data_IF_968183199614
#
_entry.id   IF_968183199614
#
_cell.length_a   1.000
_cell.length_b   1.000
_cell.length_c   1.000
_cell.angle_alpha   90.00
_cell.angle_beta   90.00
_cell.angle_gamma   90.00
#
_symmetry.space_group_name_H-M   'P 1'
#
loop_
_entity.id
_entity.type
_entity.pdbx_description
1 polymer ?
#
# COMPACT_ATOMS: atom_id res chain seq x y z
N UNK A 1 -22.05 -12.01 -12.29
CA UNK A 1 -21.88 -10.62 -12.32
C UNK A 1 -22.06 -9.99 -10.97
N UNK A 2 -21.10 -9.89 -10.12
CA UNK A 2 -21.35 -9.28 -8.77
C UNK A 2 -19.82 -10.20 -8.29
N UNK A 3 -18.48 -9.76 -8.69
CA UNK A 3 -17.35 -10.58 -7.80
C UNK A 3 -16.59 -8.78 -7.65
N UNK A 4 -17.52 -7.92 -7.60
CA UNK A 4 -16.52 -6.23 -7.16
C UNK A 4 -16.32 -5.86 -6.01
N UNK A 5 -16.69 -6.70 -4.65
CA UNK A 5 -16.42 -6.33 -3.67
C UNK A 5 -15.83 -7.37 -3.02
N UNK A 6 -15.12 -8.32 -3.40
CA UNK A 6 -14.11 -9.36 -2.60
C UNK A 6 -12.65 -8.96 -2.65
N UNK A 7 -12.78 -8.18 -4.36
CA UNK A 7 -11.34 -8.30 -4.53
C UNK A 7 -10.97 -6.79 -4.00
N UNK A 8 -11.59 -5.89 -3.76
CA UNK A 8 -11.51 -4.83 -3.57
C UNK A 8 -10.72 -4.55 -1.85
N UNK A 9 -11.13 -5.31 -1.05
CA UNK A 9 -10.81 -5.90 0.39
C UNK A 9 -9.59 -6.24 0.23
N UNK A 10 -9.09 -7.27 -0.18
CA UNK A 10 -7.76 -7.63 -0.41
C UNK A 10 -7.45 -7.17 -0.87
N UNK A 11 -6.90 -6.29 -1.71
CA UNK A 11 -6.46 -5.34 -2.25
C UNK A 11 -6.02 -4.12 -1.01
N UNK A 12 -6.88 -3.60 -0.60
CA UNK A 12 -6.71 -2.57 0.58
C UNK A 12 -6.03 -3.63 1.71
N UNK A 13 -6.45 -4.47 1.99
CA UNK A 13 -5.60 -5.08 3.22
C UNK A 13 -4.61 -5.25 2.91
N UNK A 14 -4.09 -5.65 1.77
CA UNK A 14 -2.63 -5.94 1.48
C UNK A 14 -1.94 -4.59 1.35
N UNK A 15 -2.03 -3.53 0.81
CA UNK A 15 -1.54 -2.36 0.84
C UNK A 15 -1.54 -1.63 2.54
N UNK A 16 -2.25 -2.13 3.43
CA UNK A 16 -2.38 -1.52 4.25
C UNK A 16 -1.00 -2.62 4.98
N UNK A 17 -0.61 -3.63 4.86
CA UNK A 17 0.26 -4.98 5.10
C UNK A 17 1.35 -4.23 4.90
N UNK A 18 1.62 -3.81 3.54
CA UNK A 18 2.88 -2.92 2.83
C UNK A 18 3.15 -1.75 3.91
N UNK A 19 2.13 -1.35 3.98
CA UNK A 19 2.37 0.48 4.55
C UNK A 19 2.95 0.42 6.25
N UNK A 20 2.02 -0.45 7.07
CA UNK A 20 2.32 -1.06 8.29
C UNK A 20 3.96 -1.50 8.53
N UNK A 21 4.30 -1.86 7.21
CA UNK A 21 5.42 -3.09 7.27
C UNK A 21 6.49 -2.66 6.56
N UNK A 22 6.61 -0.92 6.22
CA UNK A 22 7.52 -0.37 5.46
C UNK A 22 9.23 -0.52 5.83
N UNK A 23 9.29 -0.53 6.74
CA UNK A 23 10.94 -0.76 7.08
C UNK A 23 11.56 -2.25 6.84
N UNK A 24 10.42 -2.78 7.19
CA UNK A 24 10.49 -4.73 6.73
C UNK A 24 10.74 -5.14 5.48
N UNK A 25 9.73 -3.94 4.87
CA UNK A 25 9.72 -4.01 2.90
C UNK A 25 10.56 -4.25 2.67
N UNK A 26 11.21 -2.51 3.01
CA UNK A 26 12.98 -2.38 2.29
C UNK A 26 13.90 -3.10 2.43
N UNK A 27 13.83 -3.81 4.20
CA UNK A 27 14.80 -4.73 4.14
C UNK A 27 14.74 -6.00 3.63
N UNK A 28 13.56 -6.42 3.22
CA UNK A 28 13.62 -7.47 2.54
C UNK A 28 14.02 -7.59 1.18
N UNK A 29 13.44 -6.27 0.18
CA UNK A 29 13.57 -6.41 -0.92
C UNK A 29 15.06 -5.45 -1.70
N UNK A 30 14.89 -4.27 -0.49
CA UNK A 30 15.85 -3.70 -0.97
C UNK A 30 17.11 -3.39 0.47
N UNK A 31 17.45 -4.29 0.68
CA UNK A 31 18.43 -4.71 2.03
C UNK A 31 19.65 -3.36 2.34
N UNK A 32 20.22 -3.04 0.89
CA UNK A 32 21.51 -2.50 0.53
C UNK A 32 20.81 -1.12 0.84
N UNK A 33 19.81 -0.96 0.66
CA UNK A 33 19.19 1.05 1.21
C UNK A 33 18.34 0.98 2.49
N UNK A 34 18.84 0.01 3.10
CA UNK A 34 17.56 0.10 4.16
C UNK A 34 18.22 1.24 5.21
N UNK A 35 19.51 1.34 5.41
CA UNK A 35 20.56 2.45 5.74
C UNK A 35 20.24 4.01 5.80
N UNK A 36 19.83 3.79 4.30
CA UNK A 36 20.04 4.57 4.09
C UNK A 36 18.41 5.74 4.39
N UNK A 37 17.82 5.03 4.56
CA UNK A 37 16.08 5.77 4.71
C UNK A 37 15.87 5.91 6.37
N UNK A 38 15.61 6.85 6.72
CA UNK A 38 15.01 7.68 8.03
C UNK A 38 12.95 7.30 8.07
N UNK A 39 12.91 5.98 8.76
CA UNK A 39 11.85 5.31 8.88
C UNK A 39 10.90 5.99 9.88
N UNK A 40 11.38 7.43 10.83
CA UNK A 40 10.78 7.83 12.09
C UNK A 40 10.67 9.13 11.26
N UNK A 41 10.76 9.61 9.83
CA UNK A 41 10.05 10.52 9.58
C UNK A 41 9.94 10.21 8.21
N UNK A 42 8.49 9.48 7.76
CA UNK A 42 7.95 9.28 6.54
C UNK A 42 5.80 9.82 6.98
N UNK A 43 5.99 10.00 5.77
CA UNK A 43 4.77 10.75 5.71
C UNK A 43 4.15 10.15 4.16
N UNK A 44 2.59 9.32 4.72
CA UNK A 44 2.34 8.65 3.44
C UNK A 44 1.27 9.91 2.86
N UNK A 45 1.13 10.21 1.82
CA UNK A 45 0.54 10.82 0.59
C UNK A 45 -0.93 10.41 0.72
N UNK A 46 -2.24 11.04 0.78
CA UNK A 46 -3.44 10.31 0.59
C UNK A 46 -3.07 9.97 -1.16
N UNK A 47 -4.10 8.86 -1.39
CA UNK A 47 -4.08 8.30 -2.62
C UNK A 47 -4.28 9.79 -3.88
N UNK A 48 -3.09 9.69 -4.52
CA UNK A 48 -3.45 10.91 -5.34
C UNK A 48 -3.98 10.06 -6.48
N UNK A 49 -5.24 10.69 -7.37
CA UNK A 49 -5.78 10.83 -8.26
C UNK A 49 -5.69 11.86 -9.29
N UNK A 50 -5.53 11.24 -10.54
CA UNK A 50 -5.24 12.19 -11.27
C UNK A 50 -6.10 11.74 -12.91
N UNK A 51 -6.87 13.03 -13.49
CA UNK A 51 -7.53 12.70 -14.61
C UNK A 51 -6.55 11.96 -15.59
N UNK A 52 -6.74 10.61 -16.61
CA UNK A 52 -6.07 10.76 -17.36
C UNK A 52 -6.41 11.15 -18.86
N UNK A 53 -6.03 12.03 -19.66
CA UNK A 53 -6.79 12.46 -20.82
C UNK A 53 -6.52 11.44 -22.16
N UNK A 54 -7.20 11.15 -22.72
CA UNK A 54 -8.56 12.13 -23.06
C UNK A 54 -9.76 11.58 -22.10
N UNK A 55 -9.58 10.44 -21.85
CA UNK A 55 -10.98 9.78 -21.30
C UNK A 55 -11.77 10.04 -20.29
N UNK A 56 -10.78 10.97 -18.81
CA UNK A 56 -11.64 11.61 -17.65
C UNK A 56 -11.34 10.52 -16.35
N UNK A 57 -10.72 9.49 -17.02
CA UNK A 57 -11.11 8.33 -15.83
C UNK A 57 -9.84 8.86 -14.70
N UNK A 58 -10.77 8.68 -13.01
CA UNK A 58 -9.52 9.05 -12.51
C UNK A 58 -8.68 7.97 -12.14
N UNK A 59 -7.74 7.89 -12.04
CA UNK A 59 -6.72 6.97 -11.92
C UNK A 59 -5.67 7.35 -10.39
N UNK A 60 -5.90 6.12 -9.32
CA UNK A 60 -5.31 6.06 -8.42
C UNK A 60 -4.02 5.50 -8.05
N UNK A 61 -3.15 6.23 -7.42
CA UNK A 61 -1.69 5.42 -7.49
C UNK A 61 -2.61 4.63 -6.22
N UNK A 62 -1.49 3.63 -5.77
CA UNK A 62 -1.94 2.38 -4.57
C UNK A 62 -1.04 3.22 -3.54
N UNK A 63 0.39 3.71 -3.59
CA UNK A 63 1.26 3.67 -2.10
C UNK A 63 2.31 4.87 -2.39
N UNK A 64 2.11 5.40 -2.02
CA UNK A 64 3.16 6.64 -2.24
C UNK A 64 3.45 7.48 -0.81
N UNK A 65 4.78 7.10 -0.50
CA UNK A 65 5.19 7.62 1.01
C UNK A 65 6.48 8.73 0.48
N UNK A 66 6.33 9.96 0.91
CA UNK A 66 7.63 10.89 1.56
C UNK A 66 8.36 10.51 2.46
N UNK A 67 9.80 10.06 2.11
CA UNK A 67 10.63 9.80 3.41
C UNK A 67 11.72 10.31 3.48
N UNK A 68 12.21 10.64 4.44
CA UNK A 68 13.62 11.48 4.51
C UNK A 68 15.06 10.46 4.50
N UNK A 69 15.94 10.61 3.89
CA UNK A 69 17.11 9.91 3.78
C UNK A 69 18.19 10.56 4.99
N UNK A 70 19.41 9.67 5.54
CA UNK A 70 20.34 10.26 6.39
C UNK A 70 21.65 10.37 5.44
N UNK A 71 21.50 10.18 4.29
CA UNK A 71 22.68 10.98 3.56
C UNK A 71 22.12 11.70 2.13
N UNK A 72 22.48 12.49 1.46
CA UNK A 72 21.98 13.49 -0.01
C UNK A 72 21.52 11.79 -0.83
N UNK A 73 20.72 12.21 -1.81
CA UNK A 73 20.18 11.44 -2.46
C UNK A 73 21.12 11.41 -4.04
N UNK A 74 21.61 12.78 -4.03
CA UNK A 74 22.94 12.89 -4.96
C UNK A 74 24.03 13.08 -4.79
N UNK A 75 25.53 12.89 -5.23
CA UNK A 75 26.60 13.49 -4.37
C UNK A 75 26.66 15.05 -4.85
N UNK A 76 26.79 15.78 -4.14
CA UNK A 76 26.93 17.25 -4.28
C UNK A 76 25.98 18.15 -3.86
N UNK A 77 24.62 17.21 -3.92
CA UNK A 77 23.57 18.14 -3.61
C UNK A 77 22.99 17.72 -2.22
N UNK A 78 22.08 18.92 -1.53
CA UNK A 78 21.64 18.68 0.16
C UNK A 78 20.29 18.21 0.03
N UNK A 79 19.92 17.70 -1.13
CA UNK A 79 18.07 16.61 -1.00
C UNK A 79 18.06 16.07 -0.52
N UNK A 80 17.61 15.61 0.73
CA UNK A 80 17.49 14.29 1.44
C UNK A 80 15.66 13.68 1.79
N UNK A 81 14.71 14.42 0.43
CA UNK A 81 13.77 13.87 0.87
C UNK A 81 13.44 13.32 -0.67
N UNK A 82 12.94 12.49 -0.34
CA UNK A 82 12.52 11.35 -1.68
C UNK A 82 10.85 10.55 -1.57
N UNK A 83 10.18 10.25 -2.79
CA UNK A 83 8.77 9.58 -2.74
C UNK A 83 9.61 8.33 -2.71
N UNK A 84 8.73 7.33 -2.12
CA UNK A 84 8.87 5.87 -2.76
C UNK A 84 7.23 5.57 -3.19
N UNK A 85 7.05 5.33 -4.42
CA UNK A 85 5.97 4.69 -4.99
C UNK A 85 5.69 3.21 -5.42
N UNK A 86 4.35 2.40 -4.80
CA UNK A 86 4.60 0.93 -5.01
C UNK A 86 3.50 1.01 -5.33
N UNK A 87 3.58 0.41 -6.91
CA UNK A 87 2.10 -0.28 -7.13
C UNK A 87 2.14 -1.68 -7.08
N UNK A 88 1.37 -2.20 -6.35
CA UNK A 88 0.84 -3.72 -6.14
C UNK A 88 -0.39 -4.04 -7.44
N UNK A 89 0.39 -5.10 -8.06
CA UNK A 89 -0.05 -5.38 -9.01
C UNK A 89 -0.46 -6.84 -9.08
N UNK A 90 -2.11 -7.25 -8.95
CA UNK A 90 -2.75 -8.37 -8.83
C UNK A 90 -3.19 -9.48 -10.55
N UNK A 91 -2.87 -8.76 -11.30
CA UNK A 91 -3.01 -9.49 -12.83
C UNK A 91 -2.18 -9.91 -13.24
N UNK A 92 -2.47 -11.20 -13.98
CA UNK A 92 -1.51 -12.12 -14.60
C UNK A 92 -0.58 -11.93 -15.92
N UNK A 93 -0.43 -10.18 -15.69
CA UNK A 93 0.56 -9.66 -16.78
C UNK A 93 1.20 -8.60 -16.54
N UNK A 94 2.53 -8.16 -16.63
CA UNK A 94 3.03 -6.81 -15.99
C UNK A 94 2.39 -5.73 -17.06
N UNK A 95 2.55 -6.46 -18.66
CA UNK A 95 2.30 -5.34 -19.37
C UNK A 95 1.55 -3.96 -19.45
N UNK A 96 0.45 -4.05 -18.91
CA UNK A 96 -0.43 -2.85 -17.91
C UNK A 96 0.02 -2.05 -16.92
N UNK A 97 0.79 -2.70 -15.83
CA UNK A 97 1.85 -1.62 -15.23
C UNK A 97 3.02 -0.50 -15.62
N UNK A 98 3.72 -1.74 -16.91
CA UNK A 98 4.83 -0.69 -17.38
C UNK A 98 4.48 0.56 -17.18
N UNK A 99 3.15 0.99 -18.38
CA UNK A 99 2.47 2.32 -18.90
C UNK A 99 2.39 2.93 -17.54
N UNK A 100 1.54 2.38 -17.01
CA UNK A 100 1.02 2.96 -15.43
C UNK A 100 2.32 3.75 -15.04
N UNK A 101 3.51 3.27 -14.35
CA UNK A 101 3.86 3.28 -13.73
C UNK A 101 4.64 4.40 -14.26
N UNK A 102 5.13 4.20 -15.42
CA UNK A 102 5.48 5.93 -16.25
C UNK A 102 4.72 6.96 -16.21
N UNK A 103 3.48 6.87 -16.33
CA UNK A 103 2.40 7.71 -16.26
C UNK A 103 2.20 8.15 -14.70
N UNK A 104 2.25 7.45 -13.79
CA UNK A 104 2.66 7.98 -12.09
C UNK A 104 4.05 9.05 -11.79
N UNK A 105 5.00 8.12 -12.30
CA UNK A 105 6.53 8.37 -11.98
C UNK A 105 6.43 9.85 -12.59
N UNK A 106 5.95 10.20 -13.91
CA UNK A 106 5.90 11.81 -14.27
C UNK A 106 5.03 12.88 -13.88
N UNK A 107 3.44 12.10 -13.19
CA UNK A 107 2.64 13.37 -12.16
C UNK A 107 3.87 13.23 -11.51
N UNK A 108 4.28 12.30 -10.56
CA UNK A 108 4.85 12.63 -9.22
C UNK A 108 5.86 13.35 -9.35
N UNK A 109 7.00 13.31 -10.38
CA UNK A 109 8.29 14.35 -10.44
C UNK A 109 7.75 15.73 -10.85
N UNK A 110 6.36 16.22 -11.27
CA UNK A 110 6.18 17.13 -11.76
C UNK A 110 4.94 17.98 -10.50
N UNK A 111 4.47 17.26 -9.87
CA UNK A 111 3.45 17.80 -8.39
C UNK A 111 4.52 17.98 -7.45
N UNK A 112 5.07 17.02 -7.07
CA UNK A 112 5.76 17.05 -5.95
C UNK A 112 7.85 17.62 -6.09
N UNK A 113 8.21 17.55 -7.43
CA UNK A 113 9.44 18.08 -7.84
C UNK A 113 10.55 17.31 -6.69
N UNK A 114 10.15 16.41 -6.07
CA UNK A 114 11.16 14.98 -5.31
C UNK A 114 11.24 14.01 -6.25
N UNK A 115 12.68 13.80 -5.95
CA UNK A 115 13.19 11.91 -6.79
C UNK A 115 12.11 11.37 -6.10
N UNK A 116 11.67 10.27 -6.98
CA UNK A 116 10.42 8.93 -6.97
C UNK A 116 11.53 7.55 -7.39
N UNK A 117 11.38 6.95 -6.20
CA UNK A 117 11.79 5.31 -6.04
C UNK A 117 10.47 4.53 -6.68
N UNK A 118 10.14 4.13 -8.14
CA UNK A 118 9.30 3.92 -8.11
C UNK A 118 9.07 1.65 -8.19
N UNK A 119 8.26 1.38 -7.45
CA UNK A 119 8.40 -0.22 -7.29
C UNK A 119 7.14 -0.87 -7.81
N UNK A 120 7.17 -1.59 -8.61
CA UNK A 120 6.06 -2.60 -9.37
C UNK A 120 6.15 -4.12 -8.13
N UNK A 121 4.92 -4.09 -7.44
CA UNK A 121 4.95 -5.27 -6.86
C UNK A 121 3.72 -6.19 -7.32
N UNK A 122 4.41 -7.06 -8.12
CA UNK A 122 3.51 -8.31 -8.76
C UNK A 122 3.22 -9.90 -7.75
N UNK A 123 2.24 -9.89 -7.16
CA UNK A 123 1.40 -11.09 -6.46
C UNK A 123 1.90 -12.07 -7.37
N UNK A 124 1.03 -12.33 -8.99
CA UNK A 124 0.83 -13.67 -9.62
C UNK A 124 1.65 -13.74 -10.73
N UNK A 125 2.64 -12.68 -11.17
CA UNK A 125 3.71 -12.80 -12.13
C UNK A 125 5.03 -12.85 -11.61
N UNK A 126 5.37 -13.73 -11.27
CA UNK A 126 7.18 -14.39 -10.98
C UNK A 126 8.61 -13.00 -11.82
N UNK A 127 7.79 -13.25 -12.89
CA UNK A 127 9.25 -12.16 -13.83
C UNK A 127 10.95 -13.12 -13.17
N UNK A 128 11.69 -12.10 -12.89
CA UNK A 128 13.41 -12.98 -12.35
C UNK A 128 13.38 -12.63 -10.90
N UNK A 129 12.26 -12.80 -10.35
CA UNK A 129 12.21 -12.25 -8.96
C UNK A 129 12.09 -10.61 -8.22
N UNK A 130 14.01 -10.27 -8.00
CA UNK A 130 14.18 -8.98 -7.66
C UNK A 130 14.86 -8.82 -8.90
N UNK A 131 14.33 -7.49 -9.66
CA UNK A 131 14.68 -7.01 -10.73
C UNK A 131 14.29 -5.34 -11.17
N UNK A 132 14.27 -5.55 -12.68
CA UNK A 132 14.11 -4.19 -13.07
C UNK A 132 12.79 -4.35 -13.99
N UNK A 133 11.99 -4.06 -14.44
CA UNK A 133 11.19 -4.24 -15.58
C UNK A 133 11.30 -2.72 -16.04
N UNK A 134 11.02 -2.46 -17.68
CA UNK A 134 11.19 -1.85 -18.43
C UNK A 134 10.09 -1.47 -19.05
N UNK A 135 9.59 -0.04 -19.47
CA UNK A 135 8.37 0.31 -20.26
C UNK A 135 9.66 1.37 -21.48
N UNK A 136 9.15 0.72 -22.95
CA UNK A 136 9.62 1.74 -24.09
C UNK A 136 9.01 1.98 -24.92
N UNK A 137 8.70 3.07 -25.67
CA UNK A 137 8.20 3.09 -26.76
C UNK A 137 9.45 3.56 -28.23
N UNK A 138 8.65 2.90 -28.79
CA UNK A 138 9.53 2.86 -30.31
C UNK A 138 8.83 3.77 -31.23
N UNK A 139 9.36 4.46 -32.28
CA UNK A 139 9.47 5.01 -33.32
C UNK A 139 9.92 4.72 -34.53
N UNK A 140 9.57 3.86 -36.02
CA UNK A 140 10.44 3.61 -36.75
C UNK A 140 12.11 2.53 -36.46
N UNK A 141 11.56 2.15 -35.31
CA UNK A 141 12.80 1.23 -35.24
C UNK A 141 13.56 1.78 -33.42
N UNK A 142 13.42 2.73 -33.75
CA UNK A 142 14.05 4.12 -32.59
C UNK A 142 14.00 3.92 -31.16
N UNK A 143 14.03 4.22 -30.59
CA UNK A 143 14.03 4.11 -28.92
C UNK A 143 13.77 5.65 -28.11
N UNK A 144 12.39 6.34 -28.61
CA UNK A 144 12.36 7.11 -28.23
C UNK A 144 12.06 7.39 -26.18
N UNK A 145 11.38 6.47 -25.72
CA UNK A 145 11.42 6.82 -24.83
C UNK A 145 11.99 5.06 -24.09
N UNK A 146 12.61 5.24 -22.93
CA UNK A 146 12.94 4.40 -22.38
C UNK A 146 12.74 4.38 -20.46
N UNK A 147 11.66 3.61 -19.90
CA UNK A 147 11.75 4.18 -18.44
C UNK A 147 11.49 3.01 -17.76
N UNK A 148 12.81 2.67 -16.51
CA UNK A 148 13.40 1.90 -16.06
C UNK A 148 12.44 1.84 -14.49
N UNK A 149 11.70 0.44 -13.74
CA UNK A 149 11.17 0.69 -12.08
C UNK A 149 12.02 -0.55 -11.76
N UNK A 150 11.74 -0.36 -10.40
CA UNK A 150 12.14 -1.58 -9.71
C UNK A 150 11.30 -2.83 -9.82
N UNK A 151 11.46 -3.92 -9.62
CA UNK A 151 9.63 -5.36 -9.85
C UNK A 151 10.51 -6.16 -8.70
N UNK A 152 9.66 -6.59 -7.89
CA UNK A 152 9.74 -7.57 -7.43
C UNK A 152 8.23 -8.18 -8.13
N UNK A 153 8.83 -9.56 -8.59
CA UNK A 153 8.15 -11.08 -8.87
C UNK A 153 7.77 -11.51 -7.83
N UNK A 154 6.87 -11.78 -7.13
CA UNK A 154 6.82 -12.96 -6.08
C UNK A 154 7.00 -14.01 -6.07
N UNK A 155 6.12 -14.92 -7.16
CA UNK A 155 6.64 -15.93 -7.21
C UNK A 155 7.95 -16.54 -7.94
N UNK A 156 8.56 -15.65 -8.58
CA UNK A 156 9.98 -15.95 -9.01
C UNK A 156 10.64 -16.20 -7.70
N UNK A 157 10.43 -15.32 -6.46
CA UNK A 157 11.12 -15.61 -5.34
C UNK A 157 11.32 -16.93 -4.40
N UNK A 158 12.25 -17.67 -3.70
CA UNK A 158 12.62 -18.81 -3.24
C UNK A 158 11.50 -18.47 -1.67
N UNK A 159 10.33 -19.12 -1.54
CA UNK A 159 9.75 -19.04 -0.39
C UNK A 159 10.23 -19.71 0.48
N UNK A 160 11.02 -20.63 0.51
CA UNK A 160 11.60 -21.29 2.04
C UNK A 160 12.46 -20.34 2.52
N UNK A 161 13.34 -19.63 1.46
CA UNK A 161 14.23 -18.19 2.17
C UNK A 161 14.26 -17.58 2.99
N UNK A 162 12.85 -16.90 2.44
CA UNK A 162 11.98 -15.80 3.33
C UNK A 162 11.70 -16.07 4.25
N UNK A 163 10.60 -17.80 4.85
CA UNK A 163 9.53 -18.50 5.53
C UNK A 163 11.03 -18.56 6.73
N UNK A 164 12.42 -18.69 6.25
CA UNK A 164 13.36 -19.35 7.47
C UNK A 164 13.95 -17.92 7.45
N UNK A 165 14.06 -16.75 7.07
CA UNK A 165 14.46 -15.22 7.25
C UNK A 165 13.81 -14.94 8.94
N UNK A 166 14.77 -13.81 9.58
CA UNK A 166 14.26 -12.97 10.58
C UNK A 166 13.34 -12.10 10.25
N UNK A 167 12.86 -11.57 9.24
CA UNK A 167 12.02 -10.86 8.53
C UNK A 167 10.56 -11.56 8.55
N UNK A 168 9.54 -10.97 9.44
CA UNK A 168 8.35 -11.03 9.73
C UNK A 168 7.04 -11.21 8.69
N UNK A 169 7.20 -9.62 7.68
CA UNK A 169 6.92 -9.36 6.50
C UNK A 169 7.33 -10.29 5.50
N UNK A 170 8.68 -10.43 5.01
CA UNK A 170 9.08 -11.99 4.12
C UNK A 170 8.61 -13.32 4.77
N UNK A 171 8.26 -13.47 5.92
CA UNK A 171 7.74 -14.41 6.17
C UNK A 171 6.00 -14.99 6.05
N UNK A 172 5.28 -13.56 5.96
CA UNK A 172 4.45 -13.64 5.72
C UNK A 172 3.72 -13.36 3.84
N UNK A 173 4.93 -12.98 3.27
CA UNK A 173 4.79 -12.63 1.81
C UNK A 173 5.37 -14.14 1.58
N UNK A 174 6.15 -15.04 1.73
CA UNK A 174 6.53 -16.20 1.71
C UNK A 174 5.43 -17.21 1.05
N UNK A 175 4.68 -17.18 1.38
CA UNK A 175 2.51 -17.77 0.88
C UNK A 175 2.73 -17.40 -0.61
N UNK A 176 2.97 -16.15 -1.07
CA UNK A 176 2.78 -15.51 -2.58
C UNK A 176 4.06 -16.24 -2.79
N UNK A 177 5.23 -16.58 -2.32
CA UNK A 177 6.36 -17.31 -3.48
C UNK A 177 6.25 -18.57 -4.21
N UNK A 178 7.27 -19.10 -4.49
CA UNK A 178 7.41 -20.34 -4.59
C UNK A 178 7.58 -21.16 -3.57
N UNK A 179 6.77 -22.25 -3.04
CA UNK A 179 6.90 -23.34 -1.76
C UNK A 179 6.49 -24.31 -2.01
N UNK A 180 8.01 -25.09 -1.96
CA UNK A 180 7.03 -26.58 -2.26
C UNK A 180 5.73 -27.01 -2.15
N UNK A 181 5.13 -27.87 -2.66
CA UNK A 181 3.85 -28.66 -1.95
C UNK A 181 3.81 -29.35 -1.17
N UNK A 182 4.67 -29.93 -0.66
CA UNK A 182 4.64 -31.15 0.80
C UNK A 182 4.85 -30.32 1.58
N UNK A 183 5.73 -28.44 1.84
CA UNK A 183 6.24 -28.22 2.71
C UNK A 183 4.67 -26.89 3.61
N UNK A 184 3.61 -26.85 2.68
CA UNK A 184 2.67 -25.68 2.42
C UNK A 184 1.88 -25.55 3.99
N UNK A 185 1.59 -26.92 4.36
CA UNK A 185 0.78 -27.54 5.35
C UNK A 185 1.64 -26.99 7.06
N UNK A 186 3.14 -27.37 7.04
CA UNK A 186 3.72 -27.33 7.73
C UNK A 186 4.44 -25.51 7.70
N UNK A 187 4.67 -25.24 6.61
CA UNK A 187 4.96 -23.70 6.67
C UNK A 187 3.46 -22.77 7.51
N UNK A 188 2.52 -22.59 6.88
CA UNK A 188 1.67 -21.93 7.47
C UNK A 188 1.40 -22.85 8.99
N UNK A 189 1.24 -23.62 9.18
CA UNK A 189 1.45 -23.85 10.79
C UNK A 189 2.52 -23.02 11.20
N UNK A 190 3.93 -23.31 11.51
CA UNK A 190 4.71 -22.83 11.75
C UNK A 190 4.80 -21.34 11.76
N UNK A 191 4.36 -20.88 10.71
CA UNK A 191 4.29 -19.43 10.87
C UNK A 191 3.75 -18.65 11.41
N UNK A 192 2.24 -19.38 11.36
CA UNK A 192 1.62 -18.31 12.35
C UNK A 192 1.92 -18.85 13.61
N UNK A 193 2.94 -19.90 14.45
CA UNK A 193 3.53 -19.93 15.68
C UNK A 193 3.86 -18.46 15.71
N UNK A 194 5.10 -19.04 14.94
CA UNK A 194 5.94 -17.97 14.79
C UNK A 194 5.64 -16.85 15.19
N UNK A 195 4.57 -15.56 14.41
CA UNK A 195 4.47 -14.63 14.33
C UNK A 195 2.93 -13.91 15.70
N UNK A 196 2.87 -15.86 16.11
CA UNK A 196 1.78 -15.07 17.15
C UNK A 196 2.80 -14.66 18.20
N UNK A 197 3.67 -15.60 18.30
CA UNK A 197 5.22 -15.93 19.69
C UNK A 197 5.61 -14.23 19.57
N UNK A 198 5.53 -13.36 18.61
CA UNK A 198 6.43 -12.12 18.78
C UNK A 198 5.59 -11.20 19.67
N UNK A 199 6.59 -10.59 20.25
CA UNK A 199 6.44 -9.02 20.43
C UNK A 199 5.73 -8.12 19.60
N UNK A 200 5.20 -8.31 18.41
CA UNK A 200 4.60 -7.22 17.45
C UNK A 200 3.27 -6.88 18.45
N UNK A 201 2.64 -5.89 18.51
CA UNK A 201 1.46 -5.52 18.74
C UNK A 201 0.40 -6.09 17.74
N UNK A 202 -1.00 -6.41 18.43
CA UNK A 202 -2.30 -7.34 17.41
C UNK A 202 -2.37 -7.03 16.28
N UNK A 203 -2.69 -5.73 16.27
CA UNK A 203 -2.81 -5.18 14.64
C UNK A 203 -2.08 -5.91 13.40
N UNK A 204 -0.40 -6.00 13.95
CA UNK A 204 0.65 -6.09 13.10
C UNK A 204 0.65 -7.70 12.99
N UNK A 205 -0.03 -8.19 14.17
CA UNK A 205 0.25 -9.85 13.82
C UNK A 205 -1.06 -10.53 13.16
N UNK A 206 -2.45 -9.77 13.01
CA UNK A 206 -3.75 -9.86 11.96
C UNK A 206 -3.05 -9.34 10.79
N UNK A 207 -2.36 -8.51 10.50
CA UNK A 207 -1.97 -8.25 9.15
C UNK A 207 -1.27 -9.49 8.37
N UNK A 208 -0.06 -10.05 9.11
CA UNK A 208 1.09 -11.07 8.91
C UNK A 208 -0.05 -12.56 8.76
N UNK A 209 -0.80 -12.87 9.92
CA UNK A 209 -1.87 -14.07 10.04
C UNK A 209 -2.50 -13.64 8.64
N UNK A 210 -3.57 -12.78 8.45
CA UNK A 210 -4.31 -12.88 7.30
C UNK A 210 -3.80 -12.62 6.06
N UNK A 211 -2.15 -12.12 5.74
CA UNK A 211 -1.82 -12.69 4.85
C UNK A 211 -1.47 -13.86 4.17
N UNK A 212 -0.87 -14.38 5.38
CA UNK A 212 -0.30 -16.12 5.07
C UNK A 212 -1.24 -16.85 4.89
N UNK A 213 -2.54 -17.20 5.48
CA UNK A 213 -3.95 -17.27 5.61
C UNK A 213 -4.63 -17.44 3.82
N UNK A 214 -4.91 -16.12 3.83
CA UNK A 214 -5.35 -16.03 2.27
C UNK A 214 -4.68 -16.45 1.21
N UNK A 215 -3.27 -16.40 1.31
CA UNK A 215 -2.05 -16.75 0.24
C UNK A 215 -1.77 -18.24 0.28
N UNK A 216 -1.97 -18.87 1.18
CA UNK A 216 -1.23 -20.25 1.33
C UNK A 216 -2.59 -20.85 0.53
N UNK A 217 -2.75 -21.35 -0.52
CA UNK A 217 -3.58 -22.41 -0.64
C UNK A 217 -3.13 -23.43 -0.34
N UNK A 218 -3.98 -24.24 0.17
CA UNK A 218 -3.71 -25.50 0.24
C UNK A 218 -4.78 -26.74 -0.35
N UNK A 219 -4.57 -27.72 -0.67
CA UNK A 219 -5.60 -28.63 -1.55
C UNK A 219 -6.02 -29.93 -0.20
N UNK A 220 -6.98 -30.50 -0.64
CA UNK A 220 -7.88 -30.86 0.69
C UNK A 220 -6.85 -31.64 1.13
N UNK A 221 -5.81 -32.44 1.05
CA UNK A 221 -4.57 -33.26 1.83
C UNK A 221 -3.84 -32.88 2.71
N UNK A 222 -3.30 -31.14 2.01
CA UNK A 222 -2.75 -29.99 3.03
C UNK A 222 -3.29 -29.95 4.29
N UNK A 223 -4.35 -29.69 3.93
CA UNK A 223 -5.50 -28.95 4.28
C UNK A 223 -5.76 -30.27 5.99
N UNK A 224 -5.47 -31.24 5.66
CA UNK A 224 -5.77 -32.40 6.50
C UNK A 224 -4.85 -32.61 7.57
N UNK A 225 -3.37 -32.24 6.59
CA UNK A 225 -2.04 -32.37 7.95
C UNK A 225 -1.95 -30.59 8.80
N UNK A 226 -2.78 -29.54 8.00
CA UNK A 226 -2.91 -28.56 8.56
C UNK A 226 -3.59 -28.55 9.86
N UNK A 227 -4.27 -29.09 9.44
CA UNK A 227 -5.68 -29.54 10.85
C UNK A 227 -5.05 -30.47 12.29
N UNK A 228 -4.16 -31.31 11.50
CA UNK A 228 -3.18 -32.21 12.52
C UNK A 228 -2.42 -31.81 13.25
N UNK A 229 -1.44 -30.84 12.74
CA UNK A 229 -0.28 -29.60 13.12
C UNK A 229 -1.01 -29.20 14.04
N UNK A 230 -2.03 -28.36 13.60
CA UNK A 230 -2.78 -27.44 14.84
C UNK A 230 -3.61 -28.15 16.15
N UNK A 231 -3.79 -29.18 15.86
CA UNK A 231 -4.11 -30.14 16.80
C UNK A 231 -2.50 -29.99 18.27
N UNK A 232 -1.77 -30.88 18.02
CA UNK A 232 -0.93 -30.80 18.18
C UNK A 232 0.01 -29.61 18.80
N UNK A 233 -0.40 -28.21 18.16
CA UNK A 233 -0.20 -27.12 18.80
C UNK A 233 -0.89 -26.45 20.03
N UNK A 234 -0.03 -25.53 20.86
CA UNK A 234 -0.68 -25.39 22.64
C UNK A 234 -2.05 -24.99 22.33
N UNK A 235 -3.31 -25.07 22.57
CA UNK A 235 -4.78 -24.37 23.00
C UNK A 235 -4.01 -22.80 23.26
N UNK A 236 -3.40 -22.01 23.27
CA UNK A 236 -3.16 -21.08 23.74
C UNK A 236 -3.25 -20.08 22.11
N UNK A 237 -2.73 -20.98 21.37
CA UNK A 237 -3.08 -20.30 19.80
C UNK A 237 -4.34 -20.19 18.95
N UNK A 238 -5.15 -21.18 19.36
CA UNK A 238 -6.71 -21.09 18.96
C UNK A 238 -7.43 -20.48 19.32
N UNK A 239 -7.52 -19.72 20.50
CA UNK A 239 -8.15 -18.78 21.78
C UNK A 239 -7.30 -17.12 20.71
N UNK A 240 -6.10 -17.22 20.59
CA UNK A 240 -5.42 -16.26 20.38
C UNK A 240 -5.98 -15.85 18.66
N UNK A 241 -5.65 -17.10 17.90
CA UNK A 241 -6.49 -16.67 16.57
C UNK A 241 -8.11 -15.99 16.78
N UNK A 242 -8.61 -16.57 17.09
CA UNK A 242 -9.79 -16.34 17.04
C UNK A 242 -10.28 -14.93 17.91
N UNK A 243 -9.52 -14.63 18.91
CA UNK A 243 -9.75 -13.52 19.81
C UNK A 243 -8.88 -12.27 19.07
N UNK A 244 -8.15 -12.54 17.23
CA UNK A 244 -7.79 -11.56 16.86
C UNK A 244 -8.51 -11.02 15.93
N UNK A 245 -9.02 -11.94 15.68
CA UNK A 245 -10.16 -11.54 14.09
C UNK A 245 -11.18 -10.76 14.91
N UNK A 246 -11.68 -11.07 15.73
CA UNK A 246 -12.59 -10.06 16.70
C UNK A 246 -12.35 -8.87 16.86
N UNK A 247 -10.86 -8.52 17.50
CA UNK A 247 -10.21 -7.43 17.76
C UNK A 247 -9.73 -6.48 16.91
N UNK A 248 -9.20 -7.26 15.70
CA UNK A 248 -8.40 -6.52 14.46
C UNK A 248 -9.80 -6.02 13.50
N UNK A 249 -11.13 -7.17 13.55
CA UNK A 249 -12.09 -6.73 13.06
C UNK A 249 -12.88 -5.30 13.32
N UNK A 250 -13.20 -4.89 14.75
CA UNK A 250 -13.18 -3.90 15.91
C UNK A 250 -12.78 -2.79 15.29
N UNK A 251 -11.18 -3.13 15.00
CA UNK A 251 -9.90 -1.56 15.01
C UNK A 251 -10.05 -1.35 13.42
N UNK A 252 -10.42 -2.38 12.44
CA UNK A 252 -10.47 -2.24 11.16
C UNK A 252 -11.92 -1.46 10.65
N UNK A 253 -13.17 -1.59 11.63
CA UNK A 253 -13.82 -1.10 11.66
C UNK A 253 -14.23 0.44 12.03
N UNK A 254 -13.14 0.68 13.52
CA UNK A 254 -13.35 1.64 13.96
C UNK A 254 -12.64 3.15 13.29
N UNK A 255 -11.42 1.98 12.61
CA UNK A 255 -10.54 3.24 11.57
C UNK A 255 -11.21 3.29 9.85
N UNK A 256 -12.03 2.41 9.19
CA UNK A 256 -12.89 2.54 8.36
C UNK A 256 -13.94 3.17 8.38
N UNK A 257 -14.75 3.47 9.56
CA UNK A 257 -15.72 4.48 9.96
C UNK A 257 -15.13 5.67 10.15
N UNK A 258 -14.20 5.76 10.78
CA UNK A 258 -13.08 7.16 10.92
C UNK A 258 -12.60 7.99 9.40
N UNK A 259 -12.11 6.50 8.80
CA UNK A 259 -11.97 7.55 7.25
C UNK A 259 -12.78 7.58 7.02
N UNK A 260 -13.95 6.87 6.65
CA UNK A 260 -15.54 6.98 5.53
C UNK A 260 -16.37 8.19 6.14
N UNK A 261 -16.31 8.41 7.24
CA UNK A 261 -16.70 9.72 7.80
C UNK A 261 -16.15 11.14 7.77
N UNK A 262 -14.62 11.11 7.86
CA UNK A 262 -13.91 12.26 7.18
C UNK A 262 -14.05 12.23 5.15
N UNK A 263 -14.25 10.97 4.65
CA UNK A 263 -14.57 11.40 3.62
C UNK A 263 -15.94 11.47 3.29
N UNK A 264 -16.66 11.16 3.91
CA UNK A 264 -17.96 11.85 3.59
C UNK A 264 -17.90 12.95 3.73
N UNK A 265 -17.48 13.28 4.96
CA UNK A 265 -17.69 15.62 5.10
C UNK A 265 -17.19 15.94 4.49
N UNK A 266 -15.60 15.56 3.66
CA UNK A 266 -15.04 16.54 2.83
C UNK A 266 -16.09 16.46 1.36
N UNK A 267 -16.43 15.28 1.06
CA UNK A 267 -17.47 15.44 -0.41
C UNK A 267 -18.41 16.34 -0.08
N UNK A 268 -19.24 16.56 1.21
CA UNK A 268 -20.13 17.17 1.52
C UNK A 268 -19.87 19.16 1.49
N UNK A 269 -18.63 19.12 2.33
CA UNK A 269 -17.90 20.38 2.45
C UNK A 269 -18.02 20.74 0.89
N UNK A 270 -17.00 19.95 0.25
CA UNK A 270 -17.00 20.61 -1.14
C UNK A 270 -18.19 21.00 -2.07
N UNK A 271 -19.45 20.01 -2.18
CA UNK A 271 -20.10 20.33 -2.44
C UNK A 271 -21.15 21.63 -2.50
N UNK A 272 -20.70 21.50 -0.68
CA UNK A 272 -21.17 22.85 -0.49
C UNK A 272 -20.52 24.19 -0.94
N UNK A 273 -19.71 24.32 -0.60
CA UNK A 273 -18.49 25.52 -0.98
C UNK A 273 -18.84 25.59 -2.40
N UNK A 274 -18.99 24.45 -3.64
CA UNK A 274 -18.97 25.16 -4.92
C UNK A 274 -20.43 25.06 -5.09
N UNK A 275 -21.44 25.00 -4.23
CA UNK A 275 -22.99 25.33 -4.24
C UNK A 275 -23.21 27.00 -4.03
N UNK A 276 -21.96 27.59 -2.70
CA UNK A 276 -22.43 28.61 -2.62
C UNK A 276 -21.21 29.81 -2.66
N UNK A 277 -20.57 29.40 -3.47
CA UNK A 277 -19.11 30.34 -3.58
C UNK A 277 -18.68 29.87 -5.27
N UNK A 278 -19.43 28.67 -5.66
CA UNK A 278 -18.87 28.42 -7.14
C UNK A 278 -17.81 27.49 -7.12
N UNK A 279 -17.41 27.56 -8.81
CA UNK A 279 -16.55 26.41 -8.90
C UNK A 279 -15.26 26.50 -7.78
N UNK A 280 -14.59 26.30 -7.32
CA UNK A 280 -13.19 25.97 -6.21
C UNK A 280 -11.66 25.43 -7.62
N UNK A 281 -11.00 26.68 -7.17
CA UNK A 281 -10.07 26.53 -7.65
C UNK A 281 -9.20 25.32 -7.15
N UNK A 282 -7.91 24.76 -7.92
CA UNK A 282 -7.14 23.42 -7.67
C UNK A 282 -6.85 23.82 -6.06
N UNK A 283 -6.49 24.43 -6.20
CA UNK A 283 -5.20 25.09 -4.59
C UNK A 283 -6.60 25.38 -3.06
N UNK A 284 -7.60 25.34 -3.66
CA UNK A 284 -8.89 25.71 -2.71
C UNK A 284 -9.14 24.06 -2.44
N UNK A 285 -9.76 23.13 -3.71
CA UNK A 285 -9.72 21.97 -3.42
C UNK A 285 -8.76 21.66 -2.50
N UNK A 286 -7.44 21.62 -2.93
CA UNK A 286 -6.29 20.54 -2.64
C UNK A 286 -6.36 20.79 -0.56
N UNK A 287 -6.34 22.02 -0.52
CA UNK A 287 -6.87 22.57 1.15
C UNK A 287 -8.08 22.26 1.51
N UNK A 288 -9.26 21.64 0.86
CA UNK A 288 -10.22 20.68 1.57
C UNK A 288 -9.87 19.63 1.74
N UNK A 289 -9.61 19.04 0.79
CA UNK A 289 -8.95 17.61 0.67
C UNK A 289 -8.17 17.36 2.11
N UNK A 290 -6.91 18.77 2.26
CA UNK A 290 -6.26 18.49 3.49
C UNK A 290 -6.41 18.20 4.84
N UNK A 291 -7.69 18.83 4.62
CA UNK A 291 -8.42 19.42 6.58
C UNK A 291 -8.59 18.23 7.09
N UNK A 292 -8.74 17.83 8.45
CA UNK A 292 -8.90 17.09 9.10
C UNK A 292 -10.54 16.77 9.81
N UNK A 293 -11.43 15.93 10.06
CA UNK A 293 -12.32 15.82 11.00
C UNK A 293 -12.74 16.83 11.57
N UNK A 294 -12.19 17.88 12.32
CA UNK A 294 -12.76 19.13 13.02
C UNK A 294 -12.67 20.07 11.95
N UNK A 295 -11.54 20.22 11.68
CA UNK A 295 -11.29 21.78 10.29
C UNK A 295 -12.76 21.25 9.24
N UNK A 296 -13.02 19.77 8.83
CA UNK A 296 -14.33 19.99 8.20
C UNK A 296 -15.44 20.62 8.45
N UNK A 297 -15.82 20.10 9.99
CA UNK A 297 -17.00 20.68 10.87
C UNK A 297 -17.20 22.08 10.72
N UNK A 298 -16.01 22.80 11.33
CA UNK A 298 -16.05 23.99 11.68
C UNK A 298 -16.13 25.18 9.93
N UNK A 299 -15.47 24.30 9.25
CA UNK A 299 -15.66 25.21 7.40
C UNK A 299 -17.38 24.86 7.46
N UNK A 300 -17.79 23.82 7.92
CA UNK A 300 -19.12 23.52 7.33
C UNK A 300 -20.17 24.16 8.29
N UNK A 301 -19.98 24.38 9.14
CA UNK A 301 -20.47 25.70 10.18
C UNK A 301 -20.24 27.00 9.51
N UNK A 302 -19.05 27.42 9.35
CA UNK A 302 -18.69 28.37 9.25
C UNK A 302 -19.37 29.11 7.47
N UNK A 303 -19.57 27.91 6.95
CA UNK A 303 -20.31 27.90 5.39
C UNK A 303 -21.68 28.47 5.70
N UNK A 304 -22.26 28.31 6.12
CA UNK A 304 -23.71 29.01 6.46
C UNK A 304 -23.53 30.40 6.62
N UNK A 305 -22.70 30.93 7.40
CA UNK A 305 -22.98 32.73 7.52
C UNK A 305 -22.38 33.56 6.84
N UNK A 306 -20.89 32.66 5.78
CA UNK A 306 -20.17 33.41 4.98
C UNK A 306 -20.65 34.27 4.16
N UNK A 307 -20.34 35.51 3.61
CA UNK A 307 -20.85 35.56 2.45
C UNK A 307 -19.91 35.83 1.62
N UNK A 308 -18.44 35.42 1.69
CA UNK A 308 -17.58 35.28 0.66
C UNK A 308 -16.56 34.09 1.41
N UNK A 309 -15.42 33.45 0.26
CA UNK A 309 -14.94 32.23 0.31
C UNK A 309 -13.81 32.83 1.85
N UNK A 310 -13.02 34.20 1.26
CA UNK A 310 -12.14 34.85 2.16
C UNK A 310 -12.54 34.58 3.47
N UNK A 311 -14.00 34.83 3.98
CA UNK A 311 -14.05 34.83 4.99
C UNK A 311 -14.31 33.86 5.86
N UNK A 312 -13.96 32.83 5.24
CA UNK A 312 -13.78 31.00 6.02
C UNK A 312 -12.48 30.91 6.84
N UNK A 313 -12.11 30.92 7.92
CA UNK A 313 -11.16 30.76 8.54
C UNK A 313 -10.03 29.98 8.01
N UNK A 314 -10.33 28.74 7.16
CA UNK A 314 -9.10 27.94 6.35
C UNK A 314 -9.04 28.55 5.18
N UNK A 315 -9.33 29.47 4.61
CA UNK A 315 -8.98 30.26 3.28
C UNK A 315 -8.26 31.90 3.49
N UNK A 316 -8.07 32.14 4.57
CA UNK A 316 -7.55 33.46 5.27
C UNK A 316 -6.06 32.77 5.30
N UNK A 317 -5.44 32.99 4.08
CA UNK A 317 -4.07 33.11 4.36
C UNK A 317 -3.54 34.65 3.91
#
# INVERSE_FOLDING_TARGET
MATTGIDDDHDQRFKTLIREFLPEFIDCFFKRWYDRFDFSHCEWLKQEAFLDPPHGEQKIMDLVVQIRTNEPIEPGKNECLLLIHIEVDSSNSAAKLRRRMLQYYAYLRRSRELPVLPIGLFLYVGLDGIGRDTYTETLWGETLIRFDYYSIGLPGLDGMEYANGPNLLGLALSALMALPKQDRARFLSEGLDRIVSTGQNDFRKYLLVECMDNYTNLDASEQLEFERLKAETQPMNKEFIGGFERRAMAIGEARGEAQGMTFGQRKVVLKQLNKKFGVLTLEQTALVEAMNSDQLDDVSLEILDACSLSELTAFQS
#
